data_IF_022970032903
#
_entry.id   IF_022970032903
#
_cell.length_a   1.000
_cell.length_b   1.000
_cell.length_c   1.000
_cell.angle_alpha   90.00
_cell.angle_beta   90.00
_cell.angle_gamma   90.00
#
_symmetry.space_group_name_H-M   'P 1'
#
loop_
_entity.id
_entity.type
_entity.pdbx_description
1 polymer ?
#
# COMPACT_ATOMS: atom_id res chain seq x y z
N UNK A 1 -19.20 -6.40 1.65
CA UNK A 1 -18.70 -7.23 1.34
C UNK A 1 -19.00 -8.00 0.01
N UNK A 2 -18.99 -8.01 -0.66
CA UNK A 2 -19.35 -9.50 -2.10
C UNK A 2 -18.61 -10.28 -2.34
N UNK A 3 -19.60 -11.08 -2.46
CA UNK A 3 -18.66 -12.91 -2.97
C UNK A 3 -17.04 -12.65 -3.30
N UNK A 4 -17.03 -12.10 -5.00
CA UNK A 4 -15.77 -11.07 -5.52
C UNK A 4 -14.78 -10.55 -4.08
N UNK A 5 -15.39 -9.64 -3.05
CA UNK A 5 -14.67 -9.51 -2.62
C UNK A 5 -13.98 -10.44 -1.89
N UNK A 6 -14.52 -11.74 -1.11
CA UNK A 6 -14.46 -12.39 -0.15
C UNK A 6 -12.61 -13.55 -0.74
N UNK A 7 -13.15 -13.83 -2.73
CA UNK A 7 -12.64 -14.38 -2.95
C UNK A 7 -11.26 -13.79 -3.38
N UNK A 8 -11.15 -12.30 -3.79
CA UNK A 8 -10.03 -11.76 -4.50
C UNK A 8 -9.04 -11.89 -2.40
N UNK A 9 -9.76 -11.26 -0.96
CA UNK A 9 -8.94 -11.55 0.09
C UNK A 9 -8.57 -12.79 0.16
N UNK A 10 -9.32 -13.87 0.02
CA UNK A 10 -8.58 -15.42 -0.10
C UNK A 10 -7.39 -15.56 -0.89
N UNK A 11 -7.23 -14.81 -2.06
CA UNK A 11 -6.15 -14.10 -2.72
C UNK A 11 -4.86 -13.82 -2.08
N UNK A 12 -5.35 -12.21 -1.78
CA UNK A 12 -4.39 -11.47 -0.43
C UNK A 12 -3.47 -12.51 0.35
N UNK A 13 -4.52 -13.31 0.76
CA UNK A 13 -4.08 -14.42 2.15
C UNK A 13 -3.18 -15.04 1.58
N UNK A 14 -3.54 -15.83 0.57
CA UNK A 14 -2.53 -16.70 -0.01
C UNK A 14 -1.30 -16.49 -0.31
N UNK A 15 -1.09 -15.05 -1.24
CA UNK A 15 0.21 -14.66 -1.00
C UNK A 15 0.97 -14.06 0.06
N UNK A 16 -0.05 -13.54 1.14
CA UNK A 16 1.02 -13.17 2.60
C UNK A 16 1.56 -14.78 2.92
N UNK A 17 0.65 -15.84 2.91
CA UNK A 17 1.38 -16.98 3.46
C UNK A 17 2.51 -17.64 2.12
N UNK A 18 2.73 -17.34 1.44
CA UNK A 18 3.51 -17.66 0.40
C UNK A 18 4.89 -16.60 0.59
N UNK A 19 5.04 -15.46 1.08
CA UNK A 19 5.31 -14.66 1.59
C UNK A 19 6.33 -15.12 2.86
N UNK A 20 5.44 -15.83 3.60
CA UNK A 20 6.06 -16.27 4.74
C UNK A 20 6.64 -17.37 4.76
N UNK A 21 6.14 -18.28 3.82
CA UNK A 21 6.81 -19.41 3.57
C UNK A 21 8.32 -19.17 2.55
N UNK A 22 8.38 -18.16 2.23
CA UNK A 22 9.83 -17.44 2.11
C UNK A 22 10.58 -16.68 2.98
N UNK A 23 10.73 -16.76 4.13
CA UNK A 23 11.19 -16.07 4.61
C UNK A 23 10.60 -14.29 5.16
N UNK A 24 9.96 -13.98 4.24
CA UNK A 24 9.47 -12.46 4.39
C UNK A 24 8.34 -12.17 5.15
N UNK A 25 7.95 -11.18 5.49
CA UNK A 25 6.73 -10.60 6.27
C UNK A 25 5.92 -11.09 5.70
N UNK A 26 4.52 -11.73 6.27
CA UNK A 26 3.66 -12.42 6.28
C UNK A 26 2.54 -11.47 5.13
N UNK A 27 2.92 -10.55 4.45
CA UNK A 27 1.29 -9.49 3.34
C UNK A 27 1.82 -9.97 2.35
N UNK A 28 0.44 -10.08 1.44
CA UNK A 28 0.33 -10.11 0.47
C UNK A 28 -0.94 -9.21 0.20
N UNK A 29 -0.94 -8.48 -1.72
CA UNK A 29 -1.87 -7.63 -2.15
C UNK A 29 -2.16 -7.81 -3.90
N UNK A 30 -2.94 -7.49 -3.90
CA UNK A 30 -3.27 -7.95 -5.63
C UNK A 30 -4.65 -6.62 -5.89
N UNK A 31 -3.86 -6.38 -7.45
CA UNK A 31 -5.13 -5.28 -8.34
C UNK A 31 -5.87 -6.48 -8.99
N UNK A 32 -7.32 -5.86 -8.97
CA UNK A 32 -8.21 -6.21 -10.04
C UNK A 32 -8.78 -4.89 -10.51
N UNK A 33 -8.84 -5.22 -11.68
CA UNK A 33 -9.80 -4.03 -12.89
C UNK A 33 -10.87 -4.07 -12.70
N UNK A 34 -11.83 -3.20 -13.24
CA UNK A 34 -12.90 -2.78 -13.52
C UNK A 34 -13.75 -4.14 -14.15
N UNK A 35 -12.86 -4.59 -15.38
CA UNK A 35 -13.12 -6.28 -15.37
C UNK A 35 -13.18 -7.36 -14.83
N UNK A 36 -12.99 -7.03 -13.67
CA UNK A 36 -12.73 -8.10 -12.47
C UNK A 36 -11.86 -8.93 -12.85
N UNK A 37 -10.25 -8.91 -13.66
CA UNK A 37 -9.21 -9.48 -13.85
C UNK A 37 -8.45 -8.97 -12.76
N UNK A 38 -7.46 -10.05 -12.52
CA UNK A 38 -6.46 -9.79 -11.44
C UNK A 38 -5.31 -8.83 -12.63
N UNK A 39 -5.20 -7.60 -11.95
CA UNK A 39 -3.88 -6.78 -13.07
C UNK A 39 -2.42 -7.26 -12.26
N UNK A 40 -2.48 -7.41 -11.34
CA UNK A 40 -1.07 -7.66 -10.77
C UNK A 40 -0.74 -8.22 -9.23
N UNK A 41 0.23 -9.06 -8.75
CA UNK A 41 -0.19 -9.20 -7.55
C UNK A 41 1.59 -9.29 -6.55
N UNK A 42 1.52 -9.38 -5.40
CA UNK A 42 2.72 -8.96 -4.72
C UNK A 42 2.81 -9.34 -3.44
N UNK A 43 3.87 -9.39 -2.93
CA UNK A 43 3.94 -9.93 -1.41
C UNK A 43 5.30 -9.25 -0.89
N UNK A 44 5.36 -9.05 0.37
CA UNK A 44 6.46 -8.42 0.85
C UNK A 44 7.84 -8.95 0.63
N UNK A 45 8.88 -8.12 0.25
CA UNK A 45 10.17 -8.15 0.16
C UNK A 45 11.29 -7.44 0.61
N UNK A 46 10.75 -6.91 1.56
CA UNK A 46 11.62 -6.01 2.41
C UNK A 46 13.31 -6.63 2.98
N UNK A 47 13.18 -7.96 3.06
CA UNK A 47 14.55 -8.76 3.56
C UNK A 47 15.11 -8.57 2.39
N UNK A 48 14.34 -9.49 1.53
CA UNK A 48 15.05 -9.74 0.03
C UNK A 48 15.52 -8.87 -0.91
N UNK A 49 14.75 -7.81 -0.56
CA UNK A 49 15.50 -6.00 -1.79
C UNK A 49 16.46 -5.05 -0.67
N UNK A 50 16.54 -6.00 0.64
CA UNK A 50 16.70 -4.90 1.86
C UNK A 50 16.33 -3.53 1.30
N UNK A 51 15.18 -3.19 1.65
CA UNK A 51 13.75 -2.05 1.08
C UNK A 51 13.00 -2.39 2.22
N UNK A 52 13.38 -1.26 3.17
CA UNK A 52 11.95 -0.37 4.19
C UNK A 52 10.71 -0.61 3.56
N UNK A 53 10.44 -0.33 2.33
CA UNK A 53 9.26 0.20 1.60
C UNK A 53 8.80 -0.90 0.73
N UNK A 54 9.42 -1.80 0.52
CA UNK A 54 9.17 -3.13 -0.34
C UNK A 54 8.03 -3.77 0.20
N UNK A 55 6.57 -2.79 0.72
CA UNK A 55 5.23 -3.49 0.90
C UNK A 55 4.65 -4.14 0.16
N UNK A 56 4.11 -4.88 -0.21
CA UNK A 56 3.31 -5.35 -1.26
C UNK A 56 2.32 -4.05 -2.50
N UNK A 57 1.49 -3.49 -0.93
CA UNK A 57 0.55 -2.02 -1.46
C UNK A 57 1.51 -0.90 -1.82
N UNK A 58 2.73 -0.69 -1.33
CA UNK A 58 3.16 0.44 -1.73
C UNK A 58 4.07 -0.43 -3.65
N UNK A 59 4.51 -1.02 -3.85
CA UNK A 59 4.92 -1.62 -4.67
C UNK A 59 4.04 -1.57 -6.07
N UNK A 60 2.59 -2.15 -5.74
CA UNK A 60 1.37 -2.06 -6.79
C UNK A 60 0.84 -0.63 -6.87
N UNK A 61 1.02 -0.15 -5.37
CA UNK A 61 0.20 1.61 -5.80
C UNK A 61 0.93 2.29 -7.13
N UNK A 62 2.05 2.26 -6.69
CA UNK A 62 3.62 2.55 -7.43
C UNK A 62 3.38 1.95 -9.22
N UNK A 63 2.93 0.28 -8.99
CA UNK A 63 2.90 0.47 -10.60
C UNK A 63 1.55 0.58 -11.20
N UNK A 64 0.69 0.97 -10.41
CA UNK A 64 -1.13 1.16 -11.19
C UNK A 64 -0.68 2.66 -11.52
N UNK A 65 -0.02 3.40 -10.94
CA UNK A 65 0.45 4.93 -11.23
C UNK A 65 1.01 4.96 -12.31
N UNK A 66 2.21 3.69 -12.65
CA UNK A 66 2.50 3.97 -13.82
C UNK A 66 2.29 3.51 -15.10
N UNK A 67 1.26 2.47 -14.81
CA UNK A 67 0.99 1.28 -16.10
C UNK A 67 -0.36 1.67 -16.10
N UNK A 68 -1.28 2.20 -15.00
CA UNK A 68 -2.85 2.31 -15.81
C UNK A 68 -2.90 3.70 -16.64
N UNK A 69 -3.92 3.87 -17.11
CA UNK A 69 -4.96 5.10 -17.46
C UNK A 69 -5.39 5.73 -16.05
N UNK A 70 -6.16 6.88 -16.04
CA UNK A 70 -6.69 7.21 -14.81
C UNK A 70 -8.25 6.97 -15.04
N UNK A 71 -9.00 6.01 -16.27
CA UNK A 71 -10.23 5.58 -16.56
C UNK A 71 -9.72 3.94 -15.71
N UNK A 72 -8.84 3.48 -15.91
CA UNK A 72 -8.90 2.12 -15.42
C UNK A 72 -8.38 2.02 -13.96
N UNK A 73 -7.36 3.04 -13.20
CA UNK A 73 -7.20 3.22 -12.35
C UNK A 73 -8.06 3.69 -11.10
N UNK A 74 -8.96 4.10 -11.68
CA UNK A 74 -10.06 4.54 -10.80
C UNK A 74 -11.01 3.68 -10.53
N UNK A 75 -10.85 2.85 -11.42
CA UNK A 75 -12.18 1.42 -11.64
C UNK A 75 -11.18 0.70 -10.99
N UNK A 76 -10.01 0.57 -10.18
CA UNK A 76 -9.39 -0.72 -10.29
C UNK A 76 -9.22 -0.57 -8.78
N UNK A 77 -9.28 -2.01 -8.18
CA UNK A 77 -9.66 -2.53 -6.56
C UNK A 77 -8.25 -3.38 -6.02
N UNK A 78 -7.60 -2.40 -5.10
CA UNK A 78 -6.70 -3.32 -4.20
C UNK A 78 -7.10 -4.20 -2.84
N UNK A 79 -7.00 -5.45 -3.45
CA UNK A 79 -7.34 -6.33 -2.30
C UNK A 79 -6.05 -6.45 -1.43
N UNK A 80 -5.90 -6.28 -0.18
CA UNK A 80 -4.92 -6.79 1.02
C UNK A 80 -4.96 -7.98 2.21
N UNK A 81 -4.24 -8.18 2.38
CA UNK A 81 -4.21 -9.54 3.64
C UNK A 81 -4.00 -8.68 4.80
N UNK A 82 -3.62 -7.30 4.95
CA UNK A 82 -3.78 -6.33 6.44
C UNK A 82 -4.09 -4.69 5.75
N UNK A 83 -4.55 -4.24 6.58
CA UNK A 83 -4.59 -2.96 6.44
C UNK A 83 -3.88 -2.21 6.18
N UNK A 84 -3.89 -1.46 5.30
CA UNK A 84 -2.33 -0.58 4.71
C UNK A 84 -1.77 0.72 5.68
N UNK A 85 -0.53 0.23 5.83
CA UNK A 85 0.60 0.94 6.68
C UNK A 85 0.24 2.61 6.20
N UNK A 86 0.65 3.31 7.24
CA UNK A 86 0.66 4.98 6.75
C UNK A 86 1.15 5.53 5.58
N UNK A 87 2.29 4.77 5.78
CA UNK A 87 3.24 4.72 4.29
C UNK A 87 2.24 4.32 3.37
N UNK A 88 1.73 3.33 3.38
CA UNK A 88 1.60 2.32 1.37
C UNK A 88 0.07 3.29 1.42
N UNK A 89 -0.87 3.58 2.80
CA UNK A 89 -1.61 4.59 2.74
C UNK A 89 -1.77 6.23 1.79
N UNK A 90 -0.55 6.55 2.18
CA UNK A 90 -0.27 7.92 1.37
C UNK A 90 0.24 7.57 0.15
N UNK A 91 0.66 6.34 -0.35
CA UNK A 91 1.10 5.85 -1.93
C UNK A 91 -0.15 5.50 -2.83
N UNK A 92 -0.72 4.82 -2.10
CA UNK A 92 -2.24 4.50 -2.24
C UNK A 92 -2.99 5.94 -2.55
N UNK A 93 -3.25 6.80 -1.43
CA UNK A 93 -3.76 8.09 -1.72
C UNK A 93 -3.62 8.81 -2.97
N UNK A 94 -1.97 8.88 -3.74
CA UNK A 94 -1.60 9.37 -5.12
C UNK A 94 -1.82 8.27 -6.09
N UNK A 95 -1.65 7.17 -6.07
CA UNK A 95 -1.74 6.29 -7.14
C UNK A 95 -3.19 6.46 -8.40
N UNK A 96 -4.12 7.13 -7.67
CA UNK A 96 -5.78 7.23 -8.03
C UNK A 96 -6.69 5.61 -8.16
N UNK A 97 -5.70 4.93 -7.06
CA UNK A 97 -6.88 3.65 -7.41
C UNK A 97 -8.14 4.12 -6.55
N UNK A 98 -9.33 3.75 -7.35
CA UNK A 98 -10.62 3.72 -6.58
C UNK A 98 -10.92 2.66 -5.41
N UNK A 99 -10.20 1.88 -5.02
CA UNK A 99 -10.66 1.22 -3.48
C UNK A 99 -9.89 0.13 -2.62
N UNK A 100 -9.72 0.45 -2.11
CA UNK A 100 -8.89 -0.84 -1.35
C UNK A 100 -9.52 -1.52 -0.23
N UNK A 101 -9.71 -2.82 -0.21
CA UNK A 101 -10.33 -4.18 0.83
C UNK A 101 -9.46 -4.50 1.22
N UNK A 102 -9.80 -5.00 2.56
CA UNK A 102 -8.52 -5.90 3.80
C UNK A 102 -9.10 -6.54 4.66
N UNK A 103 -8.26 -7.64 4.51
CA UNK A 103 -9.05 -8.63 5.68
C UNK A 103 -8.89 -8.63 7.25
N UNK A 104 -7.78 -8.00 7.31
CA UNK A 104 -7.03 -7.92 8.74
C UNK A 104 -6.86 -6.40 9.05
N UNK A 105 -7.63 -5.61 10.29
CA UNK A 105 -7.28 -4.48 10.26
C UNK A 105 -6.02 -4.10 11.27
N UNK A 106 -5.59 -2.86 10.62
CA UNK A 106 -4.12 -2.10 11.89
C UNK A 106 -4.29 -2.14 13.44
N UNK A 107 -5.59 -2.15 13.73
CA UNK A 107 -6.02 -2.05 15.05
C UNK A 107 -6.16 -3.68 15.70
N UNK A 108 -6.53 -4.74 14.92
CA UNK A 108 -6.38 -6.27 14.82
C UNK A 108 -5.20 -6.71 15.37
N UNK A 109 -4.41 -5.76 14.19
CA UNK A 109 -2.80 -6.30 13.94
C UNK A 109 -1.84 -6.04 15.49
N UNK A 110 -2.14 -4.84 15.41
CA UNK A 110 -1.46 -3.69 17.04
C UNK A 110 -2.18 -4.58 18.13
N UNK A 111 -3.55 -5.25 18.07
CA UNK A 111 -3.91 -6.13 19.58
C UNK A 111 -2.90 -7.40 19.57
N UNK A 112 -2.51 -7.97 18.17
CA UNK A 112 -1.85 -9.22 18.56
C UNK A 112 -0.39 -9.05 18.67
N UNK A 113 0.26 -7.77 18.38
CA UNK A 113 2.06 -7.51 18.23
C UNK A 113 1.63 -6.21 18.61
N UNK A 114 1.74 -5.73 19.92
CA UNK A 114 1.55 -4.86 20.47
C UNK A 114 2.87 -3.64 20.69
N UNK A 115 3.94 -4.53 20.39
CA UNK A 115 5.37 -4.03 20.46
C UNK A 115 5.66 -3.56 18.70
N UNK A 116 5.12 -4.18 17.83
CA UNK A 116 5.79 -3.78 16.33
C UNK A 116 5.68 -2.44 16.15
N UNK A 117 4.86 -1.31 16.74
CA UNK A 117 4.91 -0.17 15.98
C UNK A 117 5.62 0.41 16.50
N UNK A 118 7.11 1.35 15.58
CA UNK A 118 8.10 1.56 15.83
C UNK A 118 7.36 3.59 16.50
N UNK A 119 8.72 4.17 16.98
CA UNK A 119 8.10 5.46 17.19
C UNK A 119 8.13 6.31 16.20
N UNK A 120 7.50 7.44 16.26
CA UNK A 120 7.70 8.29 15.05
C UNK A 120 8.76 9.11 15.11
N UNK A 121 9.71 9.28 14.27
CA UNK A 121 10.90 10.28 14.32
C UNK A 121 11.00 11.82 14.52
N UNK A 122 11.16 12.30 15.49
CA UNK A 122 10.87 14.05 15.92
C UNK A 122 11.53 14.44 14.69
N UNK A 123 10.72 15.32 14.18
CA UNK A 123 10.83 16.42 13.00
C UNK A 123 10.86 18.15 14.24
N UNK A 124 11.60 18.80 13.48
CA UNK A 124 11.41 20.42 13.74
C UNK A 124 11.84 21.09 12.96
N UNK A 125 10.80 22.48 13.33
CA UNK A 125 10.42 23.43 12.02
C UNK A 125 9.19 24.81 12.55
N UNK A 126 8.78 25.15 12.27
CA UNK A 126 9.55 25.81 10.57
C UNK A 126 10.78 26.71 10.59
N UNK A 127 12.02 26.41 10.09
CA UNK A 127 12.97 27.25 9.64
C UNK A 127 13.40 27.90 8.67
N UNK A 128 13.94 28.73 9.04
CA UNK A 128 13.63 29.86 7.14
C UNK A 128 12.60 29.99 5.94
N UNK A 129 11.47 29.51 6.82
CA UNK A 129 10.04 30.10 5.74
C UNK A 129 10.25 30.73 4.61
N UNK A 130 10.76 31.84 4.52
CA UNK A 130 10.92 32.90 3.64
C UNK A 130 11.47 32.36 2.95
N UNK A 131 12.78 32.16 2.80
CA UNK A 131 13.24 31.26 2.11
C UNK A 131 13.23 30.50 1.52
N UNK A 132 12.63 29.59 1.94
CA UNK A 132 11.65 28.33 1.84
C UNK A 132 10.81 28.02 0.81
N UNK A 133 9.57 29.20 0.98
CA UNK A 133 8.62 29.57 -0.08
C UNK A 133 8.70 30.30 -1.08
N UNK A 134 9.76 31.27 -1.21
CA UNK A 134 10.41 32.00 -2.39
C UNK A 134 10.61 31.00 -3.52
N UNK A 135 10.96 29.09 -3.02
CA UNK A 135 11.31 28.56 -4.27
C UNK A 135 9.96 28.15 -4.82
N UNK A 136 8.78 28.51 -4.68
CA UNK A 136 7.71 27.91 -4.63
C UNK A 136 6.83 28.89 -5.79
N UNK A 137 6.97 30.39 -5.49
CA UNK A 137 7.07 31.14 -6.90
C UNK A 137 6.95 30.87 -7.54
N UNK A 138 6.21 30.90 -8.38
CA UNK A 138 5.59 30.49 -9.79
C UNK A 138 5.25 29.07 -10.30
N UNK A 139 5.20 28.25 -9.11
CA UNK A 139 5.48 26.53 -9.35
C UNK A 139 3.68 26.59 -9.43
N UNK A 140 3.00 25.66 -10.36
CA UNK A 140 1.63 25.59 -10.62
C UNK A 140 2.10 23.47 -10.21
N UNK A 141 1.35 23.30 -8.93
CA UNK A 141 1.23 21.74 -8.63
C UNK A 141 -0.27 21.57 -9.51
#
# INVERSE_FOLDING_TARGET
>A
MTPHDETFLRRAIALAQASRDEGQAPYGSLLVGPDGRVLAEDHNTVLADGDITAHPEQKLARWAARELDRATVSATTMYTSCQPCPMCAGAIDRSGLGRVVYALSARQFAERYPASVAPPVPQEGPFLFDEAVAVLDGYER
#
